data_IF_711140704958
#
_entry.id   IF_711140704958
#
_cell.length_a   1.000
_cell.length_b   1.000
_cell.length_c   1.000
_cell.angle_alpha   90.00
_cell.angle_beta   90.00
_cell.angle_gamma   90.00
#
_symmetry.space_group_name_H-M   'P 1'
#
loop_
_entity.id
_entity.type
_entity.pdbx_description
1 polymer ?
#
# COMPACT_ATOMS: atom_id res chain seq x y z
N UNK A 1 19.23 2.71 -16.59
CA UNK A 1 17.98 2.07 -15.43
C UNK A 1 17.32 3.17 -14.77
N UNK A 2 16.15 2.81 -14.38
CA UNK A 2 15.73 4.03 -13.55
C UNK A 2 15.83 3.37 -12.19
N UNK A 3 16.21 4.27 -11.38
CA UNK A 3 16.25 3.96 -9.74
C UNK A 3 15.24 3.73 -9.13
N UNK A 4 14.77 2.73 -8.45
CA UNK A 4 14.27 1.76 -8.03
C UNK A 4 14.39 1.20 -6.55
N UNK A 5 13.65 0.24 -5.78
CA UNK A 5 14.05 -0.18 -4.80
C UNK A 5 12.91 -1.35 -4.48
N UNK A 6 13.58 -2.14 -3.06
CA UNK A 6 12.28 -3.49 -2.62
C UNK A 6 11.41 -2.25 -1.76
N UNK A 7 10.23 -2.50 -2.12
CA UNK A 7 9.39 -2.09 -0.87
C UNK A 7 8.75 -3.74 -0.23
N UNK A 8 8.46 -3.45 0.53
CA UNK A 8 7.82 -4.55 1.93
C UNK A 8 6.61 -3.49 2.03
N UNK A 9 5.79 -4.91 1.92
CA UNK A 9 4.03 -4.57 2.35
C UNK A 9 3.39 -5.62 3.16
N UNK A 10 2.83 -5.53 4.00
CA UNK A 10 2.16 -6.62 5.27
C UNK A 10 0.76 -6.18 4.04
N UNK A 11 0.11 -7.58 3.60
CA UNK A 11 -0.71 -7.44 2.44
C UNK A 11 -1.72 -8.98 3.41
N UNK A 12 -2.15 -9.01 4.45
CA UNK A 12 -2.71 -9.87 5.13
C UNK A 12 -4.49 -9.36 5.03
N UNK A 13 -4.71 -8.22 4.49
CA UNK A 13 -6.14 -7.70 3.52
C UNK A 13 -6.10 -8.02 2.45
N UNK A 14 -5.39 -8.54 1.82
CA UNK A 14 -5.93 -9.94 0.45
C UNK A 14 -5.66 -10.97 0.91
N UNK A 15 -4.48 -11.50 1.51
CA UNK A 15 -4.70 -13.02 1.78
C UNK A 15 -3.83 -13.21 2.99
N UNK A 16 -5.00 -13.37 3.58
CA UNK A 16 -5.11 -13.84 5.46
C UNK A 16 -4.06 -14.66 5.65
N UNK A 17 -3.44 -15.51 4.78
CA UNK A 17 -2.14 -16.34 5.09
C UNK A 17 -0.58 -15.79 4.73
N UNK A 18 -0.98 -14.30 4.18
CA UNK A 18 0.12 -13.81 3.82
C UNK A 18 0.51 -12.84 4.70
N UNK A 19 2.42 -13.29 5.32
CA UNK A 19 2.73 -12.14 6.11
C UNK A 19 3.29 -10.66 5.56
N UNK A 20 3.77 -11.16 4.45
CA UNK A 20 4.26 -10.02 3.64
C UNK A 20 4.78 -10.26 2.07
N UNK A 21 4.34 -9.05 1.63
CA UNK A 21 5.15 -9.38 -0.17
C UNK A 21 6.08 -8.13 -0.31
N UNK A 22 6.97 -8.43 -0.90
CA UNK A 22 8.32 -7.38 -1.27
C UNK A 22 7.75 -7.09 -3.06
N UNK A 23 7.72 -6.57 -3.55
CA UNK A 23 7.63 -5.76 -4.49
C UNK A 23 9.05 -4.90 -5.06
N UNK A 24 9.84 -4.97 -6.31
CA UNK A 24 10.64 -4.42 -6.84
C UNK A 24 9.76 -3.30 -7.53
N UNK A 25 9.87 -1.75 -7.26
CA UNK A 25 9.61 -0.67 -7.79
C UNK A 25 10.40 0.27 -8.26
N UNK A 26 9.96 1.46 -9.14
CA UNK A 26 10.76 2.37 -9.60
C UNK A 26 10.73 3.69 -8.00
N UNK A 27 11.05 5.39 -8.48
CA UNK A 27 10.67 6.20 -7.36
C UNK A 27 10.14 6.69 -8.13
N UNK A 28 9.40 6.62 -8.92
CA UNK A 28 7.83 7.04 -9.62
C UNK A 28 7.07 6.10 -9.57
N UNK A 29 7.05 4.94 -8.73
CA UNK A 29 5.98 4.51 -8.83
C UNK A 29 5.03 4.63 -7.50
N UNK A 30 3.60 5.03 -7.62
CA UNK A 30 2.61 5.61 -6.44
C UNK A 30 2.07 4.25 -6.06
N UNK A 31 0.90 4.73 -4.90
CA UNK A 31 0.34 4.13 -3.59
C UNK A 31 -0.56 3.39 -4.78
N UNK A 32 -1.24 4.10 -5.52
CA UNK A 32 -1.97 3.31 -6.43
C UNK A 32 -1.39 2.45 -7.09
N UNK A 33 -0.45 2.94 -8.14
CA UNK A 33 -0.12 1.59 -8.41
C UNK A 33 0.36 0.23 -8.08
N UNK A 34 0.77 1.00 -6.88
CA UNK A 34 1.70 -0.02 -6.22
C UNK A 34 0.40 -1.20 -5.55
N UNK A 35 -0.79 -0.63 -5.34
CA UNK A 35 -1.89 -1.87 -4.78
C UNK A 35 -2.36 -2.36 -6.30
N UNK A 36 -2.44 -1.89 -7.66
CA UNK A 36 -2.50 -2.35 -8.37
C UNK A 36 -1.53 -3.65 -8.58
N UNK A 37 -0.51 -3.49 -8.90
CA UNK A 37 0.32 -4.38 -9.09
C UNK A 37 0.47 -5.54 -7.82
N UNK A 38 0.06 -4.87 -6.58
CA UNK A 38 -0.09 -6.22 -6.20
C UNK A 38 -1.24 -6.89 -5.63
N UNK A 39 -2.83 -6.49 -6.18
CA UNK A 39 -3.88 -7.03 -6.67
C UNK A 39 -3.91 -7.73 -7.45
N UNK A 40 -2.84 -7.42 -8.24
CA UNK A 40 -2.48 -8.65 -9.74
C UNK A 40 -2.04 -9.95 -9.38
N UNK A 41 -0.69 -9.67 -8.17
CA UNK A 41 -0.26 -10.51 -7.76
C UNK A 41 -1.25 -11.69 -6.78
N UNK A 42 -2.23 -11.42 -7.03
CA UNK A 42 -3.55 -12.48 -6.15
C UNK A 42 -4.66 -12.73 -7.06
N UNK A 43 -4.19 -12.36 -8.42
CA UNK A 43 -5.55 -12.20 -9.73
C UNK A 43 -6.42 -11.74 -9.14
N UNK A 44 -6.65 -10.81 -8.08
CA UNK A 44 -7.64 -9.92 -7.47
C UNK A 44 -8.38 -9.52 -8.84
N UNK A 45 -9.94 -9.39 -8.80
CA UNK A 45 -10.87 -8.50 -9.49
C UNK A 45 -11.00 -7.25 -8.86
N UNK A 46 -10.44 -6.94 -7.73
CA UNK A 46 -11.12 -6.29 -7.00
C UNK A 46 -10.51 -4.65 -7.21
N UNK A 47 -11.03 -3.53 -7.62
CA UNK A 47 -10.42 -2.08 -7.73
C UNK A 47 -9.99 -1.66 -6.33
N UNK A 48 -8.93 -1.11 -6.88
CA UNK A 48 -8.01 -0.19 -6.07
C UNK A 48 -8.46 0.43 -4.73
N UNK A 49 -9.63 1.68 -5.34
CA UNK A 49 -10.79 2.09 -4.14
C UNK A 49 -11.10 1.10 -3.16
N UNK A 50 -11.02 -0.01 -3.12
CA UNK A 50 -11.60 -0.83 -1.86
C UNK A 50 -10.41 -1.12 -1.09
N UNK A 51 -9.10 -0.37 -1.39
CA UNK A 51 -7.98 -0.71 -0.86
C UNK A 51 -7.51 0.63 -0.08
N UNK A 52 -6.24 1.15 0.65
CA UNK A 52 -5.56 1.71 1.03
C UNK A 52 -4.41 1.09 1.75
N UNK A 53 -3.02 2.13 1.24
CA UNK A 53 -1.64 1.81 1.90
C UNK A 53 -1.51 2.79 3.39
N UNK A 54 -1.44 2.17 3.88
CA UNK A 54 -0.94 2.90 5.25
C UNK A 54 0.68 2.49 5.68
N UNK A 55 1.34 3.95 5.75
CA UNK A 55 2.75 3.45 6.97
C UNK A 55 2.50 3.59 8.38
N UNK A 56 3.03 2.74 8.57
CA UNK A 56 2.46 2.43 10.37
C UNK A 56 4.01 2.06 10.79
N UNK A 57 4.67 3.23 12.25
CA UNK A 57 5.34 2.84 13.16
C UNK A 57 4.88 2.68 14.45
N UNK A 58 5.11 1.46 14.86
CA UNK A 58 4.61 1.14 16.19
C UNK A 58 5.49 1.90 17.27
N UNK A 59 6.29 2.28 16.64
CA UNK A 59 7.44 2.83 17.85
C UNK A 59 7.33 4.10 18.23
N UNK A 60 6.57 5.06 17.21
CA UNK A 60 5.93 6.07 17.68
C UNK A 60 5.28 6.19 17.58
N UNK A 61 3.88 5.32 17.71
CA UNK A 61 2.64 5.51 17.70
C UNK A 61 1.86 6.26 16.70
N UNK A 62 2.50 6.61 15.47
CA UNK A 62 2.28 6.60 14.41
C UNK A 62 1.80 5.75 13.49
N UNK A 63 0.70 6.18 12.80
CA UNK A 63 0.07 5.67 11.58
C UNK A 63 -0.09 6.30 10.43
N UNK A 64 -0.01 6.52 9.14
CA UNK A 64 -0.83 7.20 7.97
C UNK A 64 -1.20 7.27 6.77
N UNK A 65 -2.61 7.13 6.39
CA UNK A 65 -3.14 6.79 4.93
C UNK A 65 -2.16 7.69 3.57
N UNK A 66 -1.69 7.21 2.90
CA UNK A 66 -0.95 7.38 2.04
C UNK A 66 -1.89 7.94 1.18
N UNK A 67 -1.53 9.02 0.71
CA UNK A 67 -2.09 9.42 -1.06
C UNK A 67 -1.99 8.72 -2.07
N UNK A 68 -2.94 8.08 -2.89
CA UNK A 68 -2.48 7.30 -3.74
C UNK A 68 -1.38 7.80 -4.96
N UNK A 69 -1.11 9.25 -4.94
CA UNK A 69 -0.13 9.91 -5.33
C UNK A 69 1.27 9.74 -4.78
N UNK A 70 1.66 9.37 -3.37
CA UNK A 70 2.53 9.24 -2.63
C UNK A 70 3.16 8.04 -3.24
N UNK A 71 4.94 7.99 -3.00
CA UNK A 71 5.57 7.88 -3.65
C UNK A 71 6.40 6.71 -2.59
N UNK A 72 5.69 5.48 -2.51
CA UNK A 72 5.89 4.19 -1.46
C UNK A 72 7.11 3.98 -1.03
N UNK A 73 8.28 4.02 -2.08
CA UNK A 73 9.86 3.89 -2.19
C UNK A 73 10.00 5.29 -1.81
N UNK A 74 9.73 6.58 -2.32
CA UNK A 74 10.44 7.75 -1.00
C UNK A 74 10.10 7.72 -0.02
N UNK A 75 8.60 7.47 0.55
CA UNK A 75 7.97 7.66 1.96
C UNK A 75 9.32 6.20 2.92
N UNK A 76 9.54 5.20 2.25
CA UNK A 76 10.17 4.44 2.89
C UNK A 76 11.87 4.73 3.15
N UNK A 77 12.15 5.90 2.02
CA UNK A 77 13.26 6.07 2.31
C UNK A 77 13.66 7.29 3.58
N UNK A 78 12.54 8.09 3.54
CA UNK A 78 12.77 9.17 4.74
C UNK A 78 12.20 8.97 6.17
N UNK A 79 12.15 7.66 6.00
CA UNK A 79 11.77 6.86 7.65
C UNK A 79 13.28 7.68 8.24
N UNK A 80 13.15 7.12 9.46
CA UNK A 80 14.32 7.36 10.40
C UNK A 80 15.37 5.76 10.49
N UNK A 81 16.42 5.98 10.54
CA UNK A 81 17.39 4.77 10.13
C UNK A 81 16.93 4.48 11.87
N UNK A 82 16.99 2.61 11.56
CA UNK A 82 16.81 1.71 12.83
C UNK A 82 15.40 1.87 13.25
N UNK A 83 14.06 2.62 12.52
CA UNK A 83 12.85 2.49 12.42
C UNK A 83 12.27 0.67 12.21
N UNK A 84 11.14 0.77 13.20
CA UNK A 84 10.06 -0.26 12.60
C UNK A 84 8.84 -0.03 11.90
N UNK A 85 8.67 1.25 11.46
CA UNK A 85 7.94 1.28 10.17
C UNK A 85 8.49 0.39 8.83
N UNK A 86 6.48 -0.12 8.60
CA UNK A 86 6.38 -0.61 7.60
C UNK A 86 5.00 0.20 6.59
N UNK A 87 4.86 -0.50 5.57
CA UNK A 87 3.70 -0.46 4.58
C UNK A 87 3.03 -1.56 5.31
N UNK A 88 1.27 -1.15 5.26
CA UNK A 88 0.04 -2.52 5.71
C UNK A 88 -1.19 -1.90 4.67
N UNK A 89 -1.53 -2.68 4.13
CA UNK A 89 -2.72 -2.60 3.29
C UNK A 89 -3.93 -2.63 4.32
N UNK A 90 -4.89 -1.96 4.04
CA UNK A 90 -6.35 -2.38 4.87
C UNK A 90 -7.17 -2.16 3.47
N UNK A 91 -8.10 -2.64 3.90
CA UNK A 91 -9.55 -2.62 3.30
C UNK A 91 -10.56 -0.97 3.62
N UNK A 92 -10.56 -0.38 3.02
CA UNK A 92 -11.97 0.06 2.53
C UNK A 92 -13.13 0.53 2.93
N UNK A 93 -13.81 0.68 4.57
CA UNK A 93 -15.32 0.13 4.82
C UNK A 93 -15.81 0.45 3.00
N UNK A 94 -17.02 -0.26 2.89
CA UNK A 94 -17.82 -0.06 1.70
C UNK A 94 -18.24 1.17 1.61
N UNK A 95 -18.22 1.87 0.87
CA UNK A 95 -18.68 2.80 0.24
C UNK A 95 -19.96 2.64 0.28
N UNK A 96 -21.36 3.63 0.50
CA UNK A 96 -22.59 3.01 0.04
C UNK A 96 -22.19 3.00 -1.30
N UNK A 97 -23.57 2.17 -1.46
CA UNK A 97 -24.02 1.71 -2.92
C UNK A 97 -24.23 3.01 -3.85
N UNK A 98 -24.22 3.49 -4.88
CA UNK A 98 -24.53 4.71 -5.55
C UNK A 98 -25.51 4.58 -5.29
N UNK A 99 -26.56 6.01 -5.03
CA UNK A 99 -27.54 6.34 -5.42
C UNK A 99 -28.54 5.71 -6.90
N UNK A 100 -29.75 5.23 -7.20
CA UNK A 100 -29.84 4.65 -8.20
C UNK A 100 -29.87 5.97 -9.16
N UNK A 101 -29.27 6.42 -10.29
CA UNK A 101 -29.66 7.67 -11.51
C UNK A 101 -31.11 7.18 -11.93
N UNK A 102 -31.80 8.53 -11.09
CA UNK A 102 -33.09 8.87 -11.87
C UNK A 102 -33.22 9.47 -13.20
#
# INVERSE_FOLDING_TARGET
>A
MRPGGLVKIYDSALMSSSQYKCLLTSERTTADELLAILLHCYDSTEGVERFSLYEVCPSQEYERKLHPDDLPLLVQRSWPQDTDCHFRVRRNPRAPPLPPRT
#
